data_IF_752459613652
#
_entry.id   IF_752459613652
#
_cell.length_a   1.000
_cell.length_b   1.000
_cell.length_c   1.000
_cell.angle_alpha   90.00
_cell.angle_beta   90.00
_cell.angle_gamma   90.00
#
_symmetry.space_group_name_H-M   'P 1'
#
loop_
_entity.id
_entity.type
_entity.pdbx_description
1 polymer ?
#
# COMPACT_ATOMS: atom_id res chain seq x y z
N UNK A 1 -0.06 1.68 -24.76
CA UNK A 1 0.67 3.07 -24.38
C UNK A 1 1.87 2.18 -23.40
N UNK A 2 3.21 2.75 -23.49
CA UNK A 2 4.43 2.48 -22.95
C UNK A 2 4.47 2.62 -21.79
N UNK A 3 4.02 2.43 -20.39
CA UNK A 3 4.02 2.85 -19.28
C UNK A 3 5.35 3.34 -18.89
N UNK A 4 6.05 3.42 -19.59
CA UNK A 4 7.73 3.42 -19.62
C UNK A 4 8.37 4.73 -19.71
N UNK A 5 7.95 5.26 -21.18
CA UNK A 5 7.85 6.21 -22.17
C UNK A 5 8.44 7.42 -22.08
N UNK A 6 8.90 8.09 -20.52
CA UNK A 6 9.34 8.89 -20.04
C UNK A 6 10.41 9.42 -18.71
N UNK A 7 10.60 8.04 -18.46
CA UNK A 7 10.99 7.77 -17.31
C UNK A 7 12.77 7.37 -17.74
N UNK A 8 13.72 8.13 -17.30
CA UNK A 8 15.29 7.66 -17.21
C UNK A 8 14.97 6.23 -16.18
N UNK A 9 14.63 5.29 -16.20
CA UNK A 9 14.85 4.18 -15.87
C UNK A 9 15.69 4.16 -14.46
N UNK A 10 17.22 5.08 -14.46
CA UNK A 10 17.64 4.93 -13.29
C UNK A 10 16.50 5.82 -12.33
N UNK A 11 16.31 6.97 -12.50
CA UNK A 11 15.28 7.86 -11.88
C UNK A 11 14.15 6.91 -10.62
N UNK A 12 13.64 5.78 -11.94
CA UNK A 12 12.37 5.37 -10.84
C UNK A 12 12.99 4.39 -10.21
N UNK A 13 14.53 3.80 -10.79
CA UNK A 13 14.99 2.42 -9.54
C UNK A 13 15.64 3.20 -8.42
N UNK A 14 16.13 4.95 -8.51
CA UNK A 14 16.51 4.89 -7.50
C UNK A 14 15.16 5.73 -6.38
N UNK A 15 14.40 6.24 -6.95
CA UNK A 15 12.87 6.41 -5.99
C UNK A 15 12.62 5.27 -5.45
N UNK A 16 12.74 4.28 -5.86
CA UNK A 16 11.82 2.80 -5.37
C UNK A 16 13.02 1.95 -4.31
N UNK A 17 14.20 1.92 -4.83
CA UNK A 17 15.38 1.90 -3.78
C UNK A 17 15.30 2.82 -2.27
N UNK A 18 15.27 4.15 -2.01
CA UNK A 18 14.84 4.62 -1.56
C UNK A 18 13.91 4.73 -0.37
N UNK A 19 12.62 4.84 -1.15
CA UNK A 19 11.19 4.30 -0.42
C UNK A 19 11.24 2.87 -0.27
N UNK A 20 12.07 1.73 -0.75
CA UNK A 20 12.03 0.44 0.07
C UNK A 20 13.03 0.74 1.06
N UNK A 21 13.92 1.00 1.60
CA UNK A 21 15.20 1.16 2.25
C UNK A 21 14.00 2.09 3.83
N UNK A 22 13.60 3.12 3.24
CA UNK A 22 13.13 3.80 4.35
C UNK A 22 11.88 3.27 4.77
N UNK A 23 10.90 2.14 4.14
CA UNK A 23 9.99 1.01 4.67
C UNK A 23 10.85 0.17 5.18
N UNK A 24 11.82 -0.59 4.78
CA UNK A 24 12.26 -1.94 5.87
C UNK A 24 13.00 -0.96 6.94
N UNK A 25 13.45 0.13 7.01
CA UNK A 25 14.57 0.27 8.46
C UNK A 25 13.42 0.80 9.31
N UNK A 26 12.10 1.58 8.47
CA UNK A 26 10.94 2.17 9.41
C UNK A 26 10.70 1.14 11.03
N UNK A 27 10.43 0.38 10.53
CA UNK A 27 9.80 -0.88 11.33
C UNK A 27 11.31 -0.94 12.74
N UNK A 28 12.16 -1.58 12.69
CA UNK A 28 13.50 -1.74 12.69
C UNK A 28 14.10 -0.67 13.86
N UNK A 29 13.92 0.74 12.84
CA UNK A 29 14.74 1.63 13.87
C UNK A 29 13.06 2.17 14.81
N UNK A 30 12.11 2.72 14.39
CA UNK A 30 11.18 3.00 15.33
C UNK A 30 10.74 1.85 16.44
N UNK A 31 10.98 0.70 15.91
CA UNK A 31 10.18 -0.61 17.49
C UNK A 31 11.06 -0.37 18.02
N UNK A 32 12.42 -0.18 17.97
CA UNK A 32 13.76 -0.15 19.21
C UNK A 32 13.73 0.84 19.60
N UNK A 33 13.89 1.89 19.35
CA UNK A 33 13.05 3.31 20.16
C UNK A 33 12.07 3.68 21.08
N UNK A 34 10.78 2.61 21.06
CA UNK A 34 10.23 2.72 21.36
C UNK A 34 9.53 1.62 22.02
N UNK A 35 10.67 0.45 22.06
CA UNK A 35 10.88 -0.32 23.08
C UNK A 35 9.29 -1.47 22.97
N UNK A 36 8.68 -1.59 21.42
CA UNK A 36 8.11 -2.66 20.92
C UNK A 36 8.70 -4.31 21.07
N UNK A 37 7.62 -5.12 21.05
CA UNK A 37 7.87 -6.83 21.03
C UNK A 37 8.99 -6.74 19.95
N UNK A 38 10.13 -7.70 20.08
CA UNK A 38 10.90 -7.59 19.24
C UNK A 38 10.52 -8.69 18.04
N UNK A 39 9.29 -9.55 18.23
CA UNK A 39 8.24 -10.35 16.85
C UNK A 39 8.08 -9.16 16.19
N UNK A 40 7.31 -8.14 17.19
CA UNK A 40 6.76 -7.14 15.80
C UNK A 40 7.84 -5.99 15.08
N UNK A 41 8.57 -6.18 15.92
CA UNK A 41 10.06 -5.32 14.87
C UNK A 41 10.24 -6.13 13.56
N UNK A 42 10.07 -7.26 13.86
CA UNK A 42 10.35 -8.75 12.63
C UNK A 42 9.71 -8.36 11.45
N UNK A 43 10.18 -8.55 9.79
CA UNK A 43 9.34 -8.59 9.01
C UNK A 43 8.47 -9.89 8.75
N UNK A 44 8.89 -10.69 9.52
CA UNK A 44 7.85 -11.88 9.45
C UNK A 44 6.12 -11.59 10.08
N UNK A 45 5.53 -12.11 9.26
CA UNK A 45 3.59 -12.00 9.22
C UNK A 45 3.48 -12.60 10.41
N UNK A 46 2.89 -12.00 11.36
CA UNK A 46 2.08 -12.51 12.80
C UNK A 46 0.87 -12.27 12.85
N UNK A 47 0.12 -13.15 13.03
CA UNK A 47 -1.54 -12.99 13.08
C UNK A 47 -1.75 -12.83 15.13
N UNK A 48 -2.37 -11.93 15.78
CA UNK A 48 -2.89 -11.72 16.33
C UNK A 48 -3.52 -12.84 17.09
N UNK A 49 -4.59 -13.31 16.84
CA UNK A 49 -6.03 -13.97 16.66
C UNK A 49 -6.01 -14.85 15.18
N UNK A 50 -6.92 -15.81 15.89
CA UNK A 50 -7.70 -16.62 14.51
C UNK A 50 -8.84 -15.44 13.92
N UNK A 51 -9.24 -14.77 14.65
CA UNK A 51 -10.07 -13.48 14.06
C UNK A 51 -9.51 -12.56 12.97
N UNK A 52 -7.82 -12.06 12.93
CA UNK A 52 -7.23 -11.36 12.36
C UNK A 52 -7.02 -12.26 11.06
N UNK A 53 -6.48 -13.47 11.17
CA UNK A 53 -6.14 -14.40 9.76
C UNK A 53 -7.31 -14.31 9.18
N UNK A 54 -8.47 -14.73 9.91
CA UNK A 54 -9.86 -14.37 8.91
C UNK A 54 -10.20 -13.85 8.30
N UNK A 55 -10.12 -12.37 8.72
CA UNK A 55 -10.42 -10.89 7.92
C UNK A 55 -9.50 -10.49 7.05
N UNK A 56 -8.22 -10.87 7.61
CA UNK A 56 -7.36 -10.87 6.29
C UNK A 56 -7.45 -11.99 4.96
N UNK A 57 -7.85 -12.97 5.15
CA UNK A 57 -8.44 -13.64 3.95
C UNK A 57 -9.32 -13.25 3.39
N UNK A 58 -10.70 -12.60 3.64
CA UNK A 58 -11.46 -12.40 3.10
C UNK A 58 -11.51 -11.01 2.41
N UNK A 59 -10.34 -10.44 3.31
CA UNK A 59 -9.95 -8.79 2.44
C UNK A 59 -8.90 -9.22 0.97
N UNK A 60 -8.27 -10.04 0.88
CA UNK A 60 -7.86 -11.28 -0.08
C UNK A 60 -8.51 -11.20 -1.36
N UNK A 61 -9.80 -12.61 -1.03
CA UNK A 61 -10.50 -12.67 -1.35
C UNK A 61 -11.59 -11.32 -2.07
N UNK A 62 -11.69 -10.28 -1.65
CA UNK A 62 -12.44 -9.22 -1.74
C UNK A 62 -11.38 -8.58 -3.24
N UNK A 63 -10.16 -8.37 -2.67
CA UNK A 63 -9.47 -7.58 -3.38
C UNK A 63 -9.35 -8.18 -4.84
N UNK A 64 -9.38 -9.72 -4.75
CA UNK A 64 -9.26 -10.51 -6.13
C UNK A 64 -10.45 -10.31 -6.87
N UNK A 65 -11.43 -10.17 -6.12
CA UNK A 65 -12.52 -10.06 -6.55
C UNK A 65 -12.55 -8.53 -7.48
N UNK A 66 -12.81 -7.38 -6.64
CA UNK A 66 -12.15 -6.09 -7.47
C UNK A 66 -11.78 -5.80 -8.16
N UNK A 67 -9.98 -6.87 -8.25
CA UNK A 67 -9.52 -6.88 -9.56
C UNK A 67 -10.03 -7.03 -10.58
N UNK A 68 -10.52 -8.38 -10.44
CA UNK A 68 -11.58 -8.99 -11.71
C UNK A 68 -12.66 -8.23 -12.13
N UNK A 69 -12.98 -7.64 -11.35
CA UNK A 69 -14.44 -7.13 -11.82
C UNK A 69 -13.98 -5.62 -12.60
N UNK A 70 -13.34 -5.03 -12.27
CA UNK A 70 -12.14 -3.85 -12.85
C UNK A 70 -11.86 -4.56 -13.89
N UNK A 71 -10.76 -5.09 -13.59
CA UNK A 71 -10.68 -5.31 -15.30
C UNK A 71 -11.49 -5.92 -16.32
N UNK A 72 -12.80 -6.75 -15.94
CA UNK A 72 -13.66 -7.19 -16.54
C UNK A 72 -14.76 -5.98 -17.28
N UNK A 73 -14.84 -4.58 -16.53
CA UNK A 73 -14.92 -3.25 -17.04
C UNK A 73 -14.23 -3.18 -17.96
N UNK A 74 -13.22 -2.60 -17.42
CA UNK A 74 -11.84 -1.99 -17.97
C UNK A 74 -11.51 -1.99 -19.55
N UNK A 75 -11.55 -3.56 -19.65
CA UNK A 75 -11.31 -4.54 -21.47
C UNK A 75 -11.96 -3.62 -21.94
N UNK A 76 -13.33 -3.84 -22.49
CA UNK A 76 -14.19 -3.55 -23.32
C UNK A 76 -14.21 -1.85 -23.51
N UNK A 77 -13.74 -0.86 -22.57
CA UNK A 77 -13.57 0.35 -22.74
C UNK A 77 -12.53 0.79 -23.20
N UNK A 78 -11.12 -0.56 -22.81
CA UNK A 78 -10.02 -0.12 -23.90
C UNK A 78 -10.51 0.04 -25.19
N UNK A 79 -11.13 -1.50 -25.73
CA UNK A 79 -11.33 -2.17 -26.85
C UNK A 79 -11.94 -0.55 -27.88
N UNK A 80 -13.20 0.17 -27.00
CA UNK A 80 -13.64 1.10 -27.81
C UNK A 80 -13.28 2.73 -27.71
N UNK A 81 -12.13 2.72 -27.81
CA UNK A 81 -10.84 3.69 -27.45
C UNK A 81 -11.31 4.87 -26.49
N UNK A 82 -12.66 4.34 -25.65
CA UNK A 82 -12.95 5.32 -24.44
C UNK A 82 -11.71 5.47 -23.25
N UNK A 83 -10.43 4.63 -23.56
CA UNK A 83 -9.36 4.89 -22.69
C UNK A 83 -9.03 4.23 -21.26
N UNK A 84 -8.15 4.48 -20.67
CA UNK A 84 -8.02 4.17 -19.23
C UNK A 84 -8.72 4.78 -17.96
N UNK A 85 -9.45 4.73 -16.90
CA UNK A 85 -10.46 5.03 -16.42
C UNK A 85 -9.95 4.70 -15.23
N UNK A 86 -9.12 6.15 -14.22
CA UNK A 86 -8.41 5.98 -13.16
C UNK A 86 -9.08 5.55 -12.01
N UNK A 87 -10.38 5.04 -12.07
CA UNK A 87 -11.17 4.99 -10.88
C UNK A 87 -11.03 3.69 -11.22
N UNK A 88 -11.09 2.36 -12.28
CA UNK A 88 -10.92 1.40 -12.56
C UNK A 88 -9.79 0.75 -13.11
N UNK A 89 -8.38 1.67 -12.43
CA UNK A 89 -6.93 1.38 -12.32
C UNK A 89 -7.29 0.04 -10.47
N UNK A 90 -6.20 -1.09 -11.05
CA UNK A 90 -6.47 -2.13 -9.46
C UNK A 90 -5.60 -0.77 -8.28
N UNK A 91 -4.73 -0.16 -8.84
CA UNK A 91 -3.66 0.51 -7.98
C UNK A 91 -4.74 1.58 -6.62
N UNK A 92 -5.59 2.11 -6.91
CA UNK A 92 -6.40 2.87 -5.74
C UNK A 92 -6.84 2.13 -4.94
N UNK A 93 -7.82 0.81 -5.54
CA UNK A 93 -8.13 -0.41 -5.35
C UNK A 93 -7.27 -1.39 -3.74
N UNK A 94 -6.07 -1.87 -4.25
CA UNK A 94 -4.98 -2.06 -3.15
C UNK A 94 -4.71 -0.95 -2.17
N UNK A 95 -4.55 0.04 -2.22
CA UNK A 95 -4.19 1.45 -1.30
C UNK A 95 -5.29 1.18 -0.24
N UNK A 96 -6.18 1.08 -0.90
CA UNK A 96 -7.49 1.97 0.21
C UNK A 96 -7.65 0.18 1.03
N UNK A 97 -7.88 -1.49 0.65
CA UNK A 97 -7.64 -2.33 0.89
C UNK A 97 -6.67 -2.51 1.78
N UNK A 98 -5.16 -2.05 1.45
CA UNK A 98 -3.85 -1.90 2.77
C UNK A 98 -4.03 -1.33 3.90
N UNK A 99 -5.14 -0.11 3.28
CA UNK A 99 -5.12 1.07 4.71
C UNK A 99 -6.10 0.28 5.86
N UNK A 100 -7.35 -0.34 5.25
CA UNK A 100 -8.29 -1.29 6.03
C UNK A 100 -7.58 -1.95 6.67
N UNK A 101 -6.68 -2.69 5.78
CA UNK A 101 -6.30 -4.40 6.61
C UNK A 101 -5.16 -3.87 7.83
N UNK A 102 -4.30 -2.60 7.65
CA UNK A 102 -3.02 -2.28 8.53
C UNK A 102 -4.32 -1.47 9.77
N UNK A 103 -5.34 -0.74 9.73
CA UNK A 103 -6.36 -0.24 10.71
C UNK A 103 -6.99 -1.50 11.37
N UNK A 104 -7.38 -2.49 10.63
CA UNK A 104 -8.01 -3.66 11.76
C UNK A 104 -6.65 -3.98 12.53
N UNK A 105 -5.59 -4.44 12.11
CA UNK A 105 -4.70 -4.99 12.80
C UNK A 105 -4.31 -4.00 13.81
N UNK A 106 -4.27 -2.67 13.69
CA UNK A 106 -3.85 -2.03 14.55
C UNK A 106 -5.14 -2.08 15.75
N UNK A 107 -6.00 -1.79 15.58
CA UNK A 107 -7.68 -1.72 16.13
C UNK A 107 -7.05 -3.64 17.16
N UNK A 108 -6.78 -4.38 16.27
CA UNK A 108 -6.92 -5.66 17.21
C UNK A 108 -5.52 -5.89 18.10
N UNK A 109 -4.51 -5.31 17.61
CA UNK A 109 -3.26 -4.96 18.44
C UNK A 109 -3.78 -3.94 20.05
N UNK A 110 -4.02 -3.18 19.44
CA UNK A 110 -4.65 -2.26 20.99
C UNK A 110 -5.91 -2.73 21.25
N UNK A 111 -6.33 -3.97 21.06
CA UNK A 111 -7.78 -4.14 21.86
C UNK A 111 -7.10 -5.90 22.49
N UNK A 112 -6.11 -6.09 21.77
CA UNK A 112 -6.33 -8.06 22.82
C UNK A 112 -4.53 -7.82 23.21
N UNK A 113 -3.85 -6.75 22.85
CA UNK A 113 -2.34 -7.20 23.25
C UNK A 113 -1.91 -6.53 24.41
N UNK A 114 -1.35 -6.69 25.60
CA UNK A 114 -1.00 -6.19 26.54
C UNK A 114 0.34 -5.00 26.31
N UNK A 115 1.47 -5.37 25.17
CA UNK A 115 1.54 -4.45 24.75
C UNK A 115 1.50 -3.27 24.14
N UNK A 116 0.76 -1.94 24.75
CA UNK A 116 0.34 -1.06 23.87
C UNK A 116 0.79 -0.22 23.11
N UNK A 117 2.44 -0.34 23.23
CA UNK A 117 3.36 0.23 22.11
C UNK A 117 3.14 -0.43 20.72
N UNK A 118 2.78 -1.99 20.45
CA UNK A 118 2.86 -2.47 19.39
C UNK A 118 1.77 -1.74 18.41
N UNK A 119 0.79 -1.34 18.73
CA UNK A 119 -0.28 -0.83 17.99
C UNK A 119 0.27 0.62 17.49
N UNK A 120 0.68 1.63 18.40
CA UNK A 120 1.61 2.84 17.68
C UNK A 120 2.83 2.44 16.72
N UNK A 121 3.41 1.54 16.74
CA UNK A 121 4.29 1.68 15.58
C UNK A 121 3.47 0.75 14.45
N UNK A 122 2.56 -0.36 14.82
CA UNK A 122 1.11 -0.46 13.51
C UNK A 122 0.71 1.26 12.81
N UNK A 123 -0.10 1.75 13.69
CA UNK A 123 -0.24 2.79 13.44
C UNK A 123 0.53 4.16 12.87
N UNK A 124 1.77 4.10 12.87
CA UNK A 124 3.26 4.99 12.53
C UNK A 124 3.49 4.52 11.04
N UNK A 125 4.02 3.27 11.25
CA UNK A 125 4.16 2.59 9.93
C UNK A 125 2.68 2.73 8.93
N UNK A 126 1.75 2.81 8.87
CA UNK A 126 0.53 2.77 8.16
C UNK A 126 0.56 4.65 7.56
N UNK A 127 1.09 5.21 9.11
CA UNK A 127 0.61 6.44 8.32
C UNK A 127 2.08 7.01 7.28
N UNK A 128 3.11 6.62 7.50
CA UNK A 128 4.44 6.50 6.64
C UNK A 128 4.02 6.11 5.55
N UNK A 129 3.06 4.70 5.38
CA UNK A 129 2.59 4.26 3.97
C UNK A 129 1.48 5.20 3.22
N UNK A 130 0.76 5.68 4.05
CA UNK A 130 -0.31 6.93 3.30
C UNK A 130 0.81 7.98 2.93
N UNK A 131 1.60 8.97 3.98
CA UNK A 131 1.95 9.83 3.51
C UNK A 131 3.08 9.64 2.02
N UNK A 132 3.88 8.31 2.46
CA UNK A 132 4.76 8.21 0.93
C UNK A 132 3.92 8.06 -0.10
N UNK A 133 2.89 7.34 -0.25
CA UNK A 133 1.53 7.40 -1.09
C UNK A 133 0.91 8.87 -1.61
N UNK A 134 0.67 9.79 -0.90
CA UNK A 134 0.11 10.76 -0.91
C UNK A 134 1.21 11.82 -1.97
N UNK A 135 2.65 11.55 -1.32
CA UNK A 135 4.02 12.17 -1.76
C UNK A 135 4.15 11.69 -3.50
N UNK A 136 4.40 10.65 -3.24
CA UNK A 136 5.12 10.00 -4.67
C UNK A 136 3.55 9.26 -5.95
N UNK A 137 2.29 9.43 -5.69
CA UNK A 137 1.70 8.93 -6.53
C UNK A 137 1.51 10.16 -7.21
N UNK A 138 1.09 11.77 -6.76
CA UNK A 138 0.39 13.07 -7.28
C UNK A 138 2.18 13.33 -8.01
N UNK A 139 3.19 13.27 -7.71
CA UNK A 139 4.57 13.61 -8.49
C UNK A 139 4.81 12.95 -9.46
N UNK A 140 4.08 11.93 -9.28
CA UNK A 140 4.79 10.81 -10.22
C UNK A 140 5.52 10.07 -10.39
N UNK A 141 6.31 9.84 -8.96
CA UNK A 141 7.90 9.27 -8.40
C UNK A 141 8.07 9.97 -8.74
N UNK A 142 7.92 11.60 -8.46
CA UNK A 142 8.95 12.42 -8.53
C UNK A 142 9.70 12.33 -10.22
N UNK A 143 8.51 12.47 -11.09
CA UNK A 143 9.03 13.37 -12.09
C UNK A 143 9.27 12.25 -12.74
N UNK A 144 9.34 10.66 -12.73
CA UNK A 144 9.69 10.08 -13.36
C UNK A 144 8.66 9.02 -13.88
N UNK A 145 7.30 9.93 -13.85
CA UNK A 145 5.98 9.42 -14.34
C UNK A 145 5.59 10.51 -14.95
N UNK A 146 4.44 10.56 -15.59
CA UNK A 146 3.60 11.76 -15.83
C UNK A 146 2.50 10.58 -15.26
N UNK A 147 1.59 10.77 -13.90
CA UNK A 147 0.47 10.11 -13.78
C UNK A 147 -0.76 10.46 -14.27
N UNK A 148 -1.43 9.19 -15.38
CA UNK A 148 -2.38 9.85 -16.02
C UNK A 148 -3.48 10.18 -15.77
N UNK A 149 -4.01 10.10 -14.09
CA UNK A 149 -4.79 10.41 -13.55
C UNK A 149 -5.11 12.07 -13.48
N UNK A 150 -4.16 12.77 -13.49
CA UNK A 150 -3.76 14.39 -13.18
C UNK A 150 -3.70 14.54 -14.78
N UNK A 151 -4.22 14.14 -15.59
CA UNK A 151 -4.06 14.30 -17.48
C UNK A 151 -5.16 14.80 -17.47
N UNK A 152 -5.47 15.91 -17.92
CA UNK A 152 -6.56 16.59 -18.23
C UNK A 152 -7.69 16.16 -19.52
N UNK A 153 -8.90 15.66 -19.05
CA UNK A 153 -9.76 15.23 -20.99
C UNK A 153 -9.68 15.96 -22.00
#
# INVERSE_FOLDING_TARGET
>A
MNFLSGAGGFGIFLTLLVVFGVLLLFRPVVGRMMGVDPQKISLKRHYINETHKKIEWVLFGALITVIITVFIIQVPLIFNDEGLKWYLDPMPWILVLLVISESIKAYLEWKHEENRRNYKLTLLGTGLVILLAVIIIPTGFFGAFEPGFLKPS
#
